data_IF_350769371927
#
_entry.id   IF_350769371927
#
_cell.length_a   1.000
_cell.length_b   1.000
_cell.length_c   1.000
_cell.angle_alpha   90.00
_cell.angle_beta   90.00
_cell.angle_gamma   90.00
#
_symmetry.space_group_name_H-M   'P 1'
#
loop_
_entity.id
_entity.type
_entity.pdbx_description
1 polymer ?
#
# COMPACT_ATOMS: atom_id res chain seq x y z
N UNK A 1 -22.71 20.18 -7.78
CA UNK A 1 -22.82 21.79 -8.20
C UNK A 1 -20.75 22.32 -7.55
N UNK A 2 -20.88 21.61 -6.41
CA UNK A 2 -19.45 22.26 -5.99
C UNK A 2 -18.42 21.86 -6.72
N UNK A 3 -17.97 20.88 -7.22
CA UNK A 3 -17.21 20.35 -8.01
C UNK A 3 -16.72 20.91 -9.26
N UNK A 4 -17.73 20.71 -10.11
CA UNK A 4 -17.55 21.92 -11.20
C UNK A 4 -17.44 23.28 -11.35
N UNK A 5 -18.01 23.90 -10.18
CA UNK A 5 -17.74 25.20 -9.44
C UNK A 5 -16.22 25.47 -9.90
N UNK A 6 -15.58 24.58 -8.53
CA UNK A 6 -14.47 24.53 -7.83
C UNK A 6 -13.39 24.40 -9.71
N UNK A 7 -13.64 23.47 -10.74
CA UNK A 7 -13.16 23.13 -11.49
C UNK A 7 -12.78 24.40 -12.61
N UNK A 8 -13.91 24.91 -12.78
CA UNK A 8 -14.51 26.40 -13.59
C UNK A 8 -13.32 27.59 -12.83
N UNK A 9 -13.41 27.65 -11.79
CA UNK A 9 -12.81 28.66 -10.95
C UNK A 9 -11.12 28.64 -11.27
N UNK A 10 -10.77 26.87 -11.11
CA UNK A 10 -9.45 26.99 -11.44
C UNK A 10 -9.01 27.29 -12.97
N UNK A 11 -10.41 27.00 -13.69
CA UNK A 11 -10.29 27.16 -15.10
C UNK A 11 -9.73 28.28 -15.87
N UNK A 12 -10.87 29.23 -15.19
CA UNK A 12 -11.02 31.06 -15.54
C UNK A 12 -10.13 31.48 -14.93
N UNK A 13 -9.85 31.45 -13.46
CA UNK A 13 -9.03 31.99 -13.22
C UNK A 13 -7.21 31.83 -12.81
N UNK A 14 -6.93 30.59 -13.11
CA UNK A 14 -5.55 30.08 -13.27
C UNK A 14 -5.31 29.85 -14.42
N UNK A 15 -5.66 28.85 -15.16
CA UNK A 15 -5.17 28.42 -16.12
C UNK A 15 -5.45 28.50 -17.68
N UNK A 16 -6.62 29.51 -17.74
CA UNK A 16 -6.36 30.25 -19.09
C UNK A 16 -5.76 31.68 -19.40
N UNK A 17 -6.20 32.16 -17.65
CA UNK A 17 -4.95 33.66 -18.01
C UNK A 17 -3.44 33.30 -18.22
N UNK A 18 -3.22 32.36 -17.33
CA UNK A 18 -1.59 31.70 -17.59
C UNK A 18 -1.16 31.31 -18.77
N UNK A 19 -2.41 30.61 -19.55
CA UNK A 19 -2.03 30.01 -21.14
C UNK A 19 -2.13 31.19 -21.80
N UNK A 20 -3.20 32.10 -22.06
CA UNK A 20 -2.99 32.89 -23.04
C UNK A 20 -2.57 34.19 -23.11
N UNK A 21 -2.14 35.23 -21.67
CA UNK A 21 -1.45 36.08 -21.11
C UNK A 21 0.07 36.21 -21.68
N UNK A 22 0.38 36.81 -22.75
CA UNK A 22 1.81 36.44 -23.65
C UNK A 22 2.24 38.12 -23.45
N UNK A 23 3.56 38.18 -22.96
CA UNK A 23 4.52 39.58 -23.13
C UNK A 23 4.63 39.84 -24.56
N UNK A 24 5.35 41.02 -24.78
CA UNK A 24 5.18 41.86 -26.14
C UNK A 24 6.46 40.80 -26.90
N UNK A 25 6.93 39.45 -26.43
CA UNK A 25 7.15 38.97 -27.26
C UNK A 25 6.99 37.47 -27.57
N UNK A 26 5.24 37.25 -27.32
CA UNK A 26 4.61 36.62 -27.72
C UNK A 26 5.01 35.16 -26.57
N UNK A 27 5.38 35.37 -25.53
CA UNK A 27 5.50 34.16 -24.54
C UNK A 27 4.32 34.17 -23.26
N UNK A 28 4.16 32.97 -22.86
CA UNK A 28 3.66 32.90 -22.05
C UNK A 28 4.52 32.60 -20.77
N UNK A 29 4.85 34.06 -20.12
CA UNK A 29 5.96 33.26 -18.96
C UNK A 29 5.12 32.82 -17.48
N UNK A 30 3.62 33.13 -17.36
CA UNK A 30 3.07 32.57 -16.25
C UNK A 30 2.86 30.72 -16.47
N UNK A 31 3.13 30.75 -17.84
CA UNK A 31 2.85 29.25 -18.27
C UNK A 31 3.82 28.65 -17.91
N UNK A 32 5.00 28.81 -18.90
CA UNK A 32 6.06 28.23 -18.38
C UNK A 32 7.13 28.15 -17.47
N UNK A 33 6.84 28.86 -16.37
CA UNK A 33 6.85 28.37 -15.01
C UNK A 33 6.23 27.67 -14.48
N UNK A 34 5.26 27.15 -14.75
CA UNK A 34 4.32 26.37 -14.16
C UNK A 34 4.87 24.93 -15.02
N UNK A 35 4.91 24.89 -16.22
CA UNK A 35 5.52 23.70 -17.17
C UNK A 35 6.60 23.36 -16.29
N UNK A 36 7.90 24.57 -16.15
CA UNK A 36 8.90 24.45 -15.79
C UNK A 36 8.91 23.91 -13.99
N UNK A 37 8.13 24.18 -13.56
CA UNK A 37 7.89 23.64 -11.82
C UNK A 37 7.44 22.18 -12.33
N UNK A 38 6.37 22.16 -12.92
CA UNK A 38 5.93 20.61 -13.51
C UNK A 38 7.08 19.84 -13.60
N UNK A 39 7.96 20.01 -14.08
CA UNK A 39 9.01 19.36 -14.62
C UNK A 39 10.33 19.04 -13.40
N UNK A 40 10.46 19.63 -12.89
CA UNK A 40 11.07 20.03 -11.96
C UNK A 40 10.66 18.99 -10.57
N UNK A 41 9.17 18.98 -10.18
CA UNK A 41 8.95 18.66 -9.10
C UNK A 41 8.00 17.00 -9.63
N UNK A 42 7.53 16.75 -10.59
CA UNK A 42 6.31 15.73 -10.48
C UNK A 42 7.31 14.36 -11.33
N UNK A 43 8.27 15.30 -12.36
CA UNK A 43 8.85 13.91 -13.08
C UNK A 43 10.03 13.29 -12.29
N UNK A 44 10.56 13.29 -11.11
CA UNK A 44 11.08 12.54 -9.96
C UNK A 44 9.93 11.62 -9.17
N UNK A 45 9.18 12.56 -8.99
CA UNK A 45 7.85 11.72 -7.82
C UNK A 45 7.02 10.56 -8.84
N UNK A 46 6.90 11.02 -10.55
CA UNK A 46 6.03 9.84 -11.08
C UNK A 46 6.33 9.41 -11.98
N UNK A 47 7.99 8.80 -11.91
CA UNK A 47 8.45 8.09 -12.91
C UNK A 47 8.59 6.93 -12.75
N UNK A 48 8.36 5.63 -13.74
CA UNK A 48 8.12 4.47 -13.70
C UNK A 48 9.56 3.75 -13.26
N UNK A 49 10.69 3.86 -14.06
CA UNK A 49 11.91 3.47 -12.99
C UNK A 49 11.76 3.49 -11.48
N UNK A 50 11.31 4.56 -10.82
CA UNK A 50 11.10 5.09 -9.12
C UNK A 50 10.03 3.90 -8.97
N UNK A 51 8.68 4.09 -9.62
CA UNK A 51 8.09 2.62 -8.99
C UNK A 51 8.58 1.21 -9.01
N UNK A 52 8.69 1.07 -10.40
CA UNK A 52 9.20 -0.46 -10.61
C UNK A 52 10.86 -0.35 -9.42
N UNK A 53 11.95 0.08 -9.05
CA UNK A 53 12.59 0.11 -8.34
C UNK A 53 11.80 -0.30 -7.09
N UNK A 54 10.78 1.00 -6.48
CA UNK A 54 10.43 0.64 -4.95
C UNK A 54 9.37 -0.72 -5.31
N UNK A 55 8.50 -0.78 -6.54
CA UNK A 55 7.74 -2.55 -6.14
C UNK A 55 8.68 -3.84 -5.83
N UNK A 56 10.34 -3.90 -6.79
CA UNK A 56 11.17 -4.62 -6.43
C UNK A 56 11.68 -4.58 -5.33
N UNK A 57 12.05 -3.79 -4.27
CA UNK A 57 12.62 -3.36 -2.94
C UNK A 57 11.98 -3.73 -1.85
N UNK A 58 10.26 -3.51 -2.28
CA UNK A 58 9.61 -3.30 -1.16
C UNK A 58 8.61 -4.67 -1.04
N UNK A 59 8.25 -5.14 -2.63
CA UNK A 59 7.78 -6.35 -2.53
C UNK A 59 8.33 -7.54 -2.95
N UNK A 60 9.03 -7.65 -3.89
CA UNK A 60 9.49 -8.72 -4.94
C UNK A 60 10.79 -8.90 -3.61
N UNK A 61 11.53 -8.24 -3.32
CA UNK A 61 12.62 -9.00 -2.69
C UNK A 61 12.76 -9.20 -1.50
N UNK A 62 11.66 -8.90 -0.79
CA UNK A 62 11.43 -9.26 0.75
C UNK A 62 10.33 -11.13 0.22
N UNK A 63 9.68 -10.35 -0.49
CA UNK A 63 8.87 -11.80 -0.25
C UNK A 63 9.88 -12.83 -0.93
N UNK A 64 10.66 -12.62 -2.24
CA UNK A 64 11.71 -14.09 -2.54
C UNK A 64 12.87 -13.79 -1.04
N UNK A 65 13.44 -13.30 -0.26
CA UNK A 65 13.55 -13.65 0.81
C UNK A 65 12.78 -14.70 1.96
N UNK A 66 11.78 -14.19 1.94
CA UNK A 66 10.37 -15.13 3.12
C UNK A 66 10.47 -16.51 2.05
N UNK A 67 10.21 -16.61 0.45
CA UNK A 67 10.35 -17.88 0.15
C UNK A 67 11.64 -18.73 0.45
N UNK A 68 12.84 -18.11 0.37
CA UNK A 68 13.76 -19.06 0.53
C UNK A 68 14.00 -19.13 1.66
N UNK A 69 13.72 -18.19 2.95
CA UNK A 69 13.91 -18.97 4.68
C UNK A 69 12.93 -20.10 4.35
N UNK A 70 11.81 -20.21 3.60
CA UNK A 70 10.80 -21.04 3.73
C UNK A 70 11.34 -22.46 3.09
N UNK A 71 12.02 -22.78 2.05
CA UNK A 71 12.18 -23.68 1.60
C UNK A 71 14.03 -24.24 1.99
N UNK A 72 14.51 -23.66 3.17
CA UNK A 72 15.49 -23.87 3.63
C UNK A 72 15.21 -25.13 4.20
N UNK A 73 16.29 -26.41 4.34
CA UNK A 73 16.29 -27.98 4.78
C UNK A 73 15.27 -28.35 4.15
N UNK A 74 15.09 -27.74 3.01
CA UNK A 74 14.06 -28.87 1.60
C UNK A 74 12.97 -28.88 2.33
N UNK A 75 12.40 -27.73 2.81
CA UNK A 75 11.12 -26.89 3.24
C UNK A 75 10.54 -27.56 4.26
N UNK A 76 11.38 -28.60 5.13
CA UNK A 76 10.77 -29.21 6.33
C UNK A 76 9.68 -28.34 7.25
N UNK A 77 9.83 -27.34 7.69
CA UNK A 77 8.99 -26.57 8.33
C UNK A 77 7.45 -26.51 7.21
N UNK A 78 7.32 -26.46 5.96
CA UNK A 78 6.16 -26.89 5.36
C UNK A 78 5.42 -27.70 5.41
N UNK A 79 6.43 -28.67 5.18
CA UNK A 79 6.01 -30.47 5.72
C UNK A 79 5.36 -30.68 7.25
N UNK A 80 6.23 -30.19 8.09
CA UNK A 80 5.90 -30.11 9.26
C UNK A 80 4.53 -29.55 9.67
N UNK A 81 4.23 -28.54 9.03
CA UNK A 81 3.14 -27.45 8.92
C UNK A 81 2.19 -28.53 8.46
N UNK A 82 1.94 -28.98 7.54
CA UNK A 82 1.21 -29.89 6.42
C UNK A 82 0.91 -30.80 7.03
N UNK A 83 1.49 -32.02 8.19
CA UNK A 83 1.75 -32.95 8.67
C UNK A 83 0.73 -32.61 10.36
N UNK A 84 1.10 -31.19 10.82
CA UNK A 84 0.10 -30.92 12.17
C UNK A 84 -1.34 -30.93 11.51
N UNK A 85 -1.04 -30.04 10.46
CA UNK A 85 -2.92 -29.52 9.79
C UNK A 85 -3.52 -31.21 9.59
N UNK A 86 -3.20 -32.11 8.55
CA UNK A 86 -3.62 -33.22 8.30
C UNK A 86 -4.02 -34.17 10.07
N UNK A 87 -3.26 -33.99 11.09
CA UNK A 87 -3.31 -34.51 12.20
C UNK A 87 -4.44 -34.08 13.20
N UNK A 88 -4.38 -32.60 12.99
CA UNK A 88 -5.45 -31.52 13.43
C UNK A 88 -6.73 -32.33 12.39
N UNK A 89 -7.31 -32.35 11.30
CA UNK A 89 -7.67 -32.44 10.61
C UNK A 89 -8.69 -33.72 10.74
N UNK A 90 -7.94 -34.73 11.02
CA UNK A 90 -8.20 -36.29 11.64
C UNK A 90 -9.26 -36.58 12.62
N UNK A 91 -8.15 -35.50 13.67
CA UNK A 91 -8.66 -35.28 15.43
C UNK A 91 -9.24 -34.27 15.68
N UNK A 92 -9.81 -33.88 14.83
CA UNK A 92 -10.79 -32.26 15.10
C UNK A 92 -11.78 -32.90 15.73
N UNK A 93 -12.68 -34.31 15.57
CA UNK A 93 -13.71 -34.62 16.04
C UNK A 93 -13.47 -34.94 17.34
N UNK A 94 -12.41 -35.49 18.12
CA UNK A 94 -11.69 -35.43 19.59
C UNK A 94 -11.65 -34.56 20.02
N UNK A 95 -10.86 -33.56 19.76
CA UNK A 95 -10.34 -32.42 20.54
C UNK A 95 -12.02 -31.81 20.80
N UNK A 96 -11.54 -31.79 22.19
CA UNK A 96 -12.47 -31.02 23.04
C UNK A 96 -11.75 -30.25 24.73
N UNK A 97 -12.16 -28.86 24.19
CA UNK A 97 -12.16 -27.86 25.40
C UNK A 97 -12.74 -28.53 25.95
N UNK A 98 -12.26 -28.21 27.48
CA UNK A 98 -12.30 -28.29 29.02
C UNK A 98 -13.30 -27.63 29.56
N UNK A 99 -13.75 -27.59 30.47
CA UNK A 99 -14.65 -26.91 30.92
C UNK A 99 -13.89 -25.31 31.26
N UNK A 100 -14.85 -24.72 30.20
CA UNK A 100 -14.29 -23.09 30.23
C UNK A 100 -15.02 -22.08 31.59
N UNK A 101 -14.18 -22.22 32.54
CA UNK A 101 -14.10 -21.27 33.54
C UNK A 101 -13.95 -19.66 33.12
N UNK A 102 -14.71 -19.06 32.96
CA UNK A 102 -14.58 -17.39 32.87
C UNK A 102 -15.02 -16.62 33.71
N UNK A 103 -13.91 -16.06 34.40
CA UNK A 103 -14.05 -15.37 35.93
C UNK A 103 -13.82 -13.64 35.70
N UNK A 104 -14.78 -12.91 36.00
CA UNK A 104 -15.23 -11.58 35.69
C UNK A 104 -14.15 -11.04 36.85
N UNK A 105 -12.75 -10.53 36.55
CA UNK A 105 -11.95 -9.76 37.41
C UNK A 105 -11.92 -8.28 37.08
N UNK A 106 -12.21 -7.62 38.17
CA UNK A 106 -12.85 -6.08 38.27
C UNK A 106 -12.86 -5.19 36.44
N UNK A 107 -11.93 -5.23 35.41
CA UNK A 107 -12.39 -5.50 34.29
C UNK A 107 -12.08 -5.74 32.99
N UNK A 108 -11.65 -7.16 33.37
CA UNK A 108 -11.17 -8.14 32.14
C UNK A 108 -11.49 -9.61 32.40
N UNK A 109 -12.45 -10.10 31.65
CA UNK A 109 -12.64 -11.79 31.43
C UNK A 109 -11.46 -12.39 31.49
N UNK A 110 -11.16 -13.52 32.26
CA UNK A 110 -10.54 -14.27 32.27
C UNK A 110 -10.77 -15.48 32.28
N UNK A 111 -10.32 -16.13 30.81
CA UNK A 111 -10.64 -17.84 30.54
C UNK A 111 -10.04 -18.39 30.83
N UNK A 112 -10.31 -19.70 31.75
CA UNK A 112 -9.64 -20.86 31.88
C UNK A 112 -10.62 -21.88 31.18
N UNK A 113 -9.74 -22.96 30.62
CA UNK A 113 -9.80 -23.81 30.28
C UNK A 113 -9.29 -25.76 30.57
#
# INVERSE_FOLDING_TARGET
AREAEQLYHVLEQEIIPAFYDRNHHGYPRTWLARVRASMSQLTPRYSSNRMMREYVTTVYAPAARSYQSRIDKNGTTAKDLSDWQAHLDENWRWLRFGTLDISEEKEHFVFRV
#
